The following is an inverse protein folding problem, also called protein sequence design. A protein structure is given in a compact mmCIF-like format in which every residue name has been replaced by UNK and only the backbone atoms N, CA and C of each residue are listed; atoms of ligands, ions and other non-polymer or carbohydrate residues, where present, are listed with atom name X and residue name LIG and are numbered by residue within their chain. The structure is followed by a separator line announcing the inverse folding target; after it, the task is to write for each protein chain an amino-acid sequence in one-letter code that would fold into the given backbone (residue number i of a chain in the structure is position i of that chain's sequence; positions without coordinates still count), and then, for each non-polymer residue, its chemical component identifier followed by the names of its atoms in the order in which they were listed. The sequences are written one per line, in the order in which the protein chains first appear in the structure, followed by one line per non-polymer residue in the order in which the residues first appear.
data_IF_814007125119
#
_entry.id   IF_814007125119
#
_cell.length_a   1.000
_cell.length_b   1.000
_cell.length_c   1.000
_cell.angle_alpha   90.00
_cell.angle_beta   90.00
_cell.angle_gamma   90.00
#
_symmetry.space_group_name_H-M   'P 1'
#
loop_
_entity.id
_entity.type
_entity.pdbx_description
1 polymer ?
#
# COMPACT_ATOMS: atom_id res chain seq x y z
N UNK A 1 -13.08 4.39 -14.31
CA UNK A 1 -12.37 3.48 -13.69
C UNK A 1 -11.07 3.27 -13.13
N UNK A 2 -10.80 3.41 -14.30
CA UNK A 2 -8.67 3.54 -14.47
C UNK A 2 -8.19 4.77 -14.22
N UNK A 3 -8.67 5.59 -14.25
CA UNK A 3 -8.29 6.97 -13.43
C UNK A 3 -8.53 6.82 -11.96
N UNK A 4 -9.56 6.48 -11.50
CA UNK A 4 -9.87 5.94 -10.06
C UNK A 4 -8.61 4.93 -9.28
N UNK A 5 -8.57 3.66 -9.94
CA UNK A 5 -7.18 2.96 -9.73
C UNK A 5 -6.11 3.37 -9.71
N UNK A 6 -5.39 3.92 -10.92
CA UNK A 6 -4.37 4.96 -11.21
C UNK A 6 -4.48 5.66 -9.64
N UNK A 7 -5.27 6.82 -9.55
CA UNK A 7 -5.41 7.54 -8.56
C UNK A 7 -5.27 7.19 -6.98
N UNK A 8 -5.91 5.90 -7.02
CA UNK A 8 -5.90 5.08 -5.62
C UNK A 8 -4.39 4.46 -5.42
N UNK A 9 -3.54 3.98 -6.59
CA UNK A 9 -2.45 3.18 -6.79
C UNK A 9 -1.46 4.10 -5.88
N UNK A 10 -1.73 5.77 -6.87
CA UNK A 10 -0.15 6.67 -6.97
C UNK A 10 -0.38 7.32 -5.16
N UNK A 11 -1.92 7.49 -4.93
CA UNK A 11 -2.21 8.14 -3.46
C UNK A 11 -1.58 7.38 -1.95
N UNK A 12 -1.93 5.53 -2.31
CA UNK A 12 -1.19 4.71 -1.66
C UNK A 12 0.23 4.93 -1.62
N UNK A 13 0.70 4.81 -2.69
CA UNK A 13 2.33 4.65 -2.90
C UNK A 13 3.06 6.10 -2.32
N UNK A 14 2.44 7.20 -1.92
CA UNK A 14 2.24 8.45 -1.76
C UNK A 14 2.36 8.92 -0.18
N UNK A 15 1.40 7.85 0.74
CA UNK A 15 1.66 7.78 2.27
C UNK A 15 2.52 7.81 2.96
N UNK A 16 2.78 8.71 3.62
CA UNK A 16 4.54 9.09 4.37
C UNK A 16 4.24 8.48 5.47
N UNK A 17 5.72 7.57 5.94
CA UNK A 17 5.43 6.91 7.48
C UNK A 17 5.27 7.59 8.11
N UNK A 18 5.63 7.42 9.74
CA UNK A 18 5.31 8.33 10.50
C UNK A 18 6.48 8.07 11.68
N UNK A 19 7.31 7.36 11.30
CA UNK A 19 8.58 6.52 11.90
C UNK A 19 9.78 8.17 11.71
N UNK A 20 10.72 7.92 12.49
CA UNK A 20 11.80 9.07 12.53
C UNK A 20 12.19 9.73 10.96
N UNK A 21 12.40 8.61 10.29
CA UNK A 21 12.70 9.29 8.61
C UNK A 21 11.50 9.37 7.76
N UNK A 22 10.29 9.13 8.46
CA UNK A 22 8.91 9.27 7.64
C UNK A 22 9.02 9.10 6.18
N UNK A 23 9.55 8.25 5.34
CA UNK A 23 9.38 8.05 3.94
C UNK A 23 8.14 7.33 3.54
N UNK A 24 7.65 7.71 1.86
CA UNK A 24 6.68 7.26 1.39
C UNK A 24 6.98 5.61 1.46
N UNK A 25 5.77 5.46 0.64
CA UNK A 25 5.71 3.24 0.48
C UNK A 25 6.36 3.20 -0.09
N UNK A 26 6.53 4.44 -1.56
CA UNK A 26 6.86 3.50 -2.13
C UNK A 26 8.49 3.29 -2.29
N UNK A 27 8.90 4.25 -1.09
CA UNK A 27 10.71 4.32 -0.62
C UNK A 27 10.67 2.94 0.05
N UNK A 28 9.85 3.14 1.03
CA UNK A 28 10.03 1.53 1.49
C UNK A 28 10.08 0.25 0.51
N UNK A 29 9.05 0.10 -0.40
CA UNK A 29 8.90 -0.75 -1.48
C UNK A 29 10.42 -1.70 -2.31
N UNK A 30 10.78 0.56 -2.62
CA UNK A 30 12.20 -0.35 -3.72
C UNK A 30 13.48 -0.25 -2.23
N UNK A 31 13.23 -0.29 -0.84
CA UNK A 31 14.14 -0.43 0.13
C UNK A 31 14.11 -2.16 0.24
N UNK A 32 12.83 -2.52 0.13
CA UNK A 32 12.74 -4.10 0.19
C UNK A 32 12.88 -4.88 -1.03
N UNK A 33 12.85 -4.44 -1.99
CA UNK A 33 13.28 -4.84 -3.43
C UNK A 33 15.00 -5.08 -3.36
N UNK A 34 15.83 -3.81 -3.01
CA UNK A 34 16.89 -4.01 -2.74
C UNK A 34 17.98 -4.77 -1.85
N UNK A 35 16.92 -4.90 -0.68
CA UNK A 35 17.25 -6.05 0.24
C UNK A 35 17.37 -7.68 -0.29
N UNK A 36 16.52 -7.54 -1.11
CA UNK A 36 15.72 -9.14 -2.01
C UNK A 36 17.35 -9.30 -2.57
N UNK A 37 17.60 -8.05 -3.17
CA UNK A 37 18.94 -8.33 -4.23
C UNK A 37 20.07 -8.60 -3.92
N UNK A 38 20.79 -7.43 -2.90
CA UNK A 38 21.85 -7.22 -1.93
C UNK A 38 21.82 -8.79 -1.33
N UNK A 39 21.03 -9.05 -0.45
CA UNK A 39 21.30 -9.95 0.57
C UNK A 39 20.71 -11.27 0.51
N UNK A 40 20.69 -11.72 -0.99
CA UNK A 40 20.18 -12.93 -1.64
C UNK A 40 21.52 -14.26 -1.09
N UNK A 41 22.77 -14.00 -1.32
CA UNK A 41 23.70 -14.38 -0.91
C UNK A 41 23.92 -14.81 0.72
N UNK A 42 23.35 -14.10 1.75
CA UNK A 42 23.32 -14.68 2.84
C UNK A 42 21.90 -14.32 3.81
N UNK A 43 20.66 -15.02 3.22
CA UNK A 43 19.25 -14.79 3.60
C UNK A 43 19.32 -14.73 5.32
N UNK A 44 19.17 -14.15 6.14
CA UNK A 44 18.45 -13.83 7.15
C UNK A 44 16.88 -14.43 7.32
N UNK A 45 16.03 -14.35 8.69
CA UNK A 45 14.42 -14.58 8.77
C UNK A 45 13.71 -13.32 8.35
N UNK A 46 14.73 -11.65 8.39
CA UNK A 46 14.34 -10.42 7.89
C UNK A 46 13.87 -10.86 6.56
N UNK A 47 15.23 -11.07 5.92
CA UNK A 47 14.98 -10.84 4.24
C UNK A 47 13.92 -11.73 3.78
N UNK A 48 13.74 -12.79 4.15
CA UNK A 48 12.40 -13.61 3.94
C UNK A 48 10.65 -12.44 4.04
N UNK A 49 10.78 -12.36 5.30
CA UNK A 49 9.76 -11.48 5.73
C UNK A 49 9.74 -10.10 5.26
N UNK A 50 10.28 -9.86 4.97
CA UNK A 50 10.58 -8.70 4.25
C UNK A 50 10.17 -8.85 3.04
N UNK A 51 10.95 -9.40 2.26
CA UNK A 51 10.70 -10.18 0.89
C UNK A 51 9.50 -10.54 0.17
N UNK A 52 8.85 -11.32 1.37
CA UNK A 52 7.78 -11.73 0.82
C UNK A 52 6.38 -10.47 1.21
N UNK A 53 6.70 -9.98 1.93
CA UNK A 53 5.43 -8.56 2.62
C UNK A 53 5.91 -7.43 0.79
N UNK A 54 7.04 -7.36 0.38
CA UNK A 54 7.57 -6.85 -1.01
C UNK A 54 6.44 -7.17 -1.86
N UNK A 55 7.25 -8.80 -2.07
CA UNK A 55 6.34 -9.39 -3.36
C UNK A 55 4.62 -9.38 -3.79
N UNK A 56 4.51 -9.58 -1.94
CA UNK A 56 3.14 -9.58 -2.11
C UNK A 56 2.07 -8.30 -2.55
N UNK A 57 2.86 -7.23 -1.62
CA UNK A 57 2.45 -5.93 -1.91
C UNK A 57 2.10 -5.38 -3.21
N UNK A 58 3.79 -5.99 -3.92
CA UNK A 58 3.56 -5.36 -5.35
C UNK A 58 2.92 -6.25 -6.39
N UNK A 59 2.51 -7.66 -6.00
CA UNK A 59 0.91 -8.39 -6.46
C UNK A 59 -0.19 -7.96 -6.75
N UNK A 60 -0.90 -7.84 -5.18
CA UNK A 60 -1.69 -7.00 -4.67
C UNK A 60 -2.18 -5.67 -5.32
N UNK A 61 -1.24 -4.89 -5.95
CA UNK A 61 -1.49 -3.22 -6.40
C UNK A 61 -0.76 -3.43 -7.90
N UNK A 62 -0.45 -4.66 -8.52
CA UNK A 62 -1.18 -5.12 -10.13
C UNK A 62 -2.49 -5.80 -10.10
N UNK A 63 -2.87 -6.34 -9.24
CA UNK A 63 -4.30 -7.51 -9.17
C UNK A 63 -4.99 -6.24 -9.28
N UNK A 64 -5.03 -5.09 -8.08
CA UNK A 64 -5.99 -3.97 -7.99
C UNK A 64 -6.10 -3.15 -9.46
N UNK A 65 -4.59 -2.81 -9.95
CA UNK A 65 -4.96 -2.30 -11.19
C UNK A 65 -5.94 -3.29 -12.27
N UNK A 66 -5.77 -4.27 -12.54
CA UNK A 66 -5.78 -5.28 -13.33
C UNK A 66 -7.28 -5.82 -13.59
N UNK A 67 -8.25 -5.38 -11.84
CA UNK A 67 -9.17 -5.88 -11.85
C UNK A 67 -10.60 -5.76 -12.60
N UNK A 68 -11.29 -6.26 -13.41
CA UNK A 68 -12.36 -5.38 -14.07
C UNK A 68 -13.73 -5.38 -13.60
N UNK A 69 -14.51 -4.33 -14.09
CA UNK A 69 -15.97 -4.46 -13.42
C UNK A 69 -16.75 -5.50 -13.30
N UNK A 70 -17.21 -5.12 -12.40
CA UNK A 70 -18.88 -6.80 -12.32
C UNK A 70 -18.09 -8.04 -12.46
N UNK A 71 -16.94 -8.20 -12.96
CA UNK A 71 -16.44 -9.76 -12.45
C UNK A 71 -15.86 -10.20 -10.94
N UNK A 72 -15.08 -8.64 -10.83
CA UNK A 72 -13.71 -8.53 -10.20
C UNK A 72 -14.64 -8.61 -8.73
N UNK A 73 -15.13 -8.35 -8.53
CA UNK A 73 -15.67 -6.89 -7.14
C UNK A 73 -15.36 -7.54 -6.11
N UNK A 74 -14.77 -8.49 -5.63
CA UNK A 74 -14.84 -9.46 -4.19
C UNK A 74 -12.92 -9.37 -4.49
N UNK A 75 -12.46 -9.66 -5.82
CA UNK A 75 -10.94 -9.63 -5.31
C UNK A 75 -10.84 -8.05 -5.48
N UNK A 76 -11.10 -7.25 -6.29
CA UNK A 76 -10.81 -5.69 -6.09
C UNK A 76 -11.13 -5.28 -4.36
N UNK A 77 -12.62 -5.85 -3.56
CA UNK A 77 -12.42 -5.15 -2.21
C UNK A 77 -11.22 -6.13 -1.13
N UNK A 78 -10.82 -6.98 -1.68
CA UNK A 78 -10.00 -7.26 -0.77
C UNK A 78 -8.31 -7.03 -0.99
N UNK A 79 -8.33 -6.64 -2.20
CA UNK A 79 -7.19 -5.77 -2.47
C UNK A 79 -7.14 -4.68 -1.43
N UNK A 80 -8.24 -3.79 -1.93
CA UNK A 80 -8.11 -2.97 -0.84
C UNK A 80 -8.27 -2.71 0.61
N UNK A 81 -8.62 -4.01 1.26
CA UNK A 81 -8.66 -4.03 2.51
C UNK A 81 -7.06 -4.64 2.81
N UNK A 82 -6.37 -5.53 2.25
CA UNK A 82 -5.08 -5.77 2.33
C UNK A 82 -3.70 -4.36 1.97
N UNK A 83 -4.33 -3.63 1.17
CA UNK A 83 -3.59 -2.56 0.75
C UNK A 83 -3.58 -1.68 2.20
N UNK A 84 -4.71 -1.38 2.96
CA UNK A 84 -5.29 -0.83 3.90
C UNK A 84 -4.44 -1.08 5.12
N UNK A 85 -4.80 -3.18 5.34
CA UNK A 85 -4.04 -3.11 6.54
C UNK A 85 -2.07 -2.81 6.44
N UNK A 86 -1.75 -2.77 5.34
CA UNK A 86 -0.36 -2.99 4.82
C UNK A 86 0.03 -1.75 5.05
N UNK A 87 -1.21 -0.37 4.75
CA UNK A 87 -0.03 1.08 4.84
C UNK A 87 -0.21 1.03 6.62
N UNK A 88 -0.75 0.62 7.31
CA UNK A 88 -1.18 0.97 8.55
C UNK A 88 0.36 0.14 9.07
N UNK A 89 0.56 -0.95 8.67
CA UNK A 89 1.87 -1.60 9.15
C UNK A 89 3.12 -0.73 9.12
N UNK A 90 3.02 -0.02 7.33
CA UNK A 90 4.37 0.16 6.87
C UNK A 90 4.74 1.63 7.47
N UNK A 91 3.50 2.32 7.81
CA UNK A 91 3.93 3.72 8.04
C UNK A 91 3.73 4.38 10.17
N UNK A 92 3.87 2.73 10.90
CA UNK A 92 3.99 2.62 12.04
C UNK A 92 3.80 3.29 12.95
N UNK A 93 1.81 3.50 12.38
CA UNK A 93 0.40 4.15 13.22
C UNK A 93 0.41 3.31 13.98
N UNK A 94 0.53 2.07 14.71
CA UNK A 94 0.22 1.21 15.72
C UNK A 94 1.32 1.73 16.93
N UNK A 95 2.52 2.58 16.87
CA UNK A 95 3.66 2.97 17.72
C UNK A 95 2.76 4.66 18.10
N UNK A 96 2.09 4.41 19.39
CA UNK A 96 1.64 5.76 19.63
C UNK A 96 2.49 6.83 20.09
N UNK A 97 4.06 6.43 20.16
CA UNK A 97 5.08 7.44 20.28
C UNK A 97 5.39 8.22 18.90
N UNK A 98 4.48 7.94 17.55
CA UNK A 98 4.91 8.30 16.28
C UNK A 98 3.80 9.51 15.97
N UNK A 99 2.83 9.62 17.33
CA UNK A 99 1.51 10.49 17.09
C UNK A 99 1.61 12.09 16.45
N UNK A 100 2.36 12.39 17.35
CA UNK A 100 3.26 13.84 17.05
C UNK A 100 3.57 14.21 15.78
N UNK A 101 4.22 13.14 14.88
CA UNK A 101 4.71 13.29 13.76
C UNK A 101 3.90 12.74 12.85
N UNK A 102 2.49 13.42 12.61
CA UNK A 102 1.15 13.27 12.17
C UNK A 102 1.32 14.30 10.93
N UNK A 103 1.95 14.26 10.36
CA UNK A 103 1.71 14.98 9.27
C UNK A 103 0.70 15.50 8.56
N UNK A 104 0.27 16.57 7.35
CA UNK A 104 -0.51 16.52 5.81
C UNK A 104 0.45 15.65 5.16
N UNK A 105 1.49 15.17 5.21
CA UNK A 105 2.23 14.08 3.73
C UNK A 105 1.74 13.09 4.32
N UNK A 106 0.89 12.46 5.31
CA UNK A 106 0.19 11.22 5.65
C UNK A 106 -0.90 11.66 5.67
N UNK A 107 -1.65 12.17 6.31
CA UNK A 107 -3.23 12.87 6.07
C UNK A 107 -3.82 12.15 4.51
N UNK A 108 -3.07 13.30 3.73
CA UNK A 108 -3.99 13.89 2.64
C UNK A 108 -3.84 12.47 1.84
N UNK A 109 -2.65 11.76 1.50
CA UNK A 109 -2.49 10.83 0.49
C UNK A 109 -3.31 9.49 1.41
N UNK A 110 -3.34 9.40 2.83
CA UNK A 110 -3.80 7.92 2.97
C UNK A 110 -5.61 8.54 2.75
N UNK A 111 -6.57 9.46 2.95
CA UNK A 111 -7.57 10.26 2.59
C UNK A 111 -7.84 10.03 1.35
N UNK A 112 -7.31 10.50 0.25
CA UNK A 112 -6.98 10.52 -1.06
C UNK A 112 -7.16 8.83 -1.29
N UNK A 113 -6.40 8.06 -0.70
CA UNK A 113 -6.87 6.15 -1.03
C UNK A 113 -7.90 5.99 -0.86
N UNK A 114 -8.42 6.10 0.28
CA UNK A 114 -9.56 5.57 1.11
C UNK A 114 -10.57 5.76 0.02
N UNK A 115 -10.92 7.26 -0.13
CA UNK A 115 -12.20 8.13 -0.80
C UNK A 115 -11.86 7.20 -2.13
N UNK A 116 -10.80 7.70 -2.69
CA UNK A 116 -11.07 6.63 -4.26
C UNK A 116 -11.11 5.62 -4.59
N UNK A 117 -10.58 4.92 -3.54
CA UNK A 117 -11.23 3.55 -3.53
C UNK A 117 -12.22 2.85 -2.78
N UNK A 118 -13.05 3.52 -2.29
CA UNK A 118 -14.62 3.30 -1.96
C UNK A 118 -15.01 3.75 -3.30
N UNK A 119 -14.93 4.92 -3.75
CA UNK A 119 -15.69 5.52 -5.07
C UNK A 119 -15.75 4.42 -5.57
N UNK A 120 -14.21 3.99 -6.10
CA UNK A 120 -13.96 2.60 -7.53
C UNK A 120 -15.33 1.41 -6.84
N UNK A 121 -15.08 0.65 -5.35
CA UNK A 121 -16.04 -0.08 -5.44
C UNK A 121 -17.23 -0.07 -5.28
N UNK A 122 -17.62 1.17 -4.80
CA UNK A 122 -19.08 1.52 -4.90
C UNK A 122 -19.51 1.06 -6.76
N UNK A 123 -18.72 2.06 -7.38
CA UNK A 123 -18.65 2.01 -8.86
C UNK A 123 -19.00 0.81 -9.32
N UNK A 124 -18.04 -0.49 -8.95
CA UNK A 124 -18.01 -1.50 -9.18
C UNK A 124 -19.00 -2.66 -8.88
N UNK A 125 -19.53 -2.57 -7.50
CA UNK A 125 -20.75 -3.17 -7.27
C UNK A 125 -22.23 -2.76 -7.84
N UNK A 126 -21.97 -1.48 -8.09
CA UNK A 126 -23.49 -0.82 -9.24
C UNK A 126 -23.24 -1.63 -10.48
N UNK A 127 -24.35 -2.13 -11.00
CA UNK A 127 -24.61 -2.71 -12.58
C UNK A 127 -24.09 -1.42 -13.29
#
# INVERSE_FOLDING_TARGET
MKTLKVISVVSFLLIFGLQEVGLPIFISILYIIVNLLVNSNNPDIDFWIGGLLGISLIATLIIFLLCRKGKDRFLLLFCFIALLVSSLFLTGVFDQNNYERISLGFVIPLLTFIVSSILLIVKNFRK
#
